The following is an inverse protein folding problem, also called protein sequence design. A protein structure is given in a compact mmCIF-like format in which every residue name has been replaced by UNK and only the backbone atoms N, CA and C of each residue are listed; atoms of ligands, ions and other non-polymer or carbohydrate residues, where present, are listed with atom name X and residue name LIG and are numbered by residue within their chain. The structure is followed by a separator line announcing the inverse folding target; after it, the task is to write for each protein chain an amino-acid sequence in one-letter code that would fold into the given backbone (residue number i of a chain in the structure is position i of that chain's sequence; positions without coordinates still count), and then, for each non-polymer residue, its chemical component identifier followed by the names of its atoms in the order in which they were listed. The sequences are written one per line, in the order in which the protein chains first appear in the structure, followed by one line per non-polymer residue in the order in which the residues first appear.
data_IF_229480223747
#
_entry.id   IF_229480223747
#
_cell.length_a   1.000
_cell.length_b   1.000
_cell.length_c   1.000
_cell.angle_alpha   90.00
_cell.angle_beta   90.00
_cell.angle_gamma   90.00
#
_symmetry.space_group_name_H-M   'P 1'
#
loop_
_entity.id
_entity.type
_entity.pdbx_description
1 polymer ?
#
# COMPACT_ATOMS: atom_id res chain seq x y z
N UNK A 1 27.13 -27.19 15.86
CA UNK A 1 25.35 -26.75 15.79
C UNK A 1 25.55 -25.45 14.65
N UNK A 2 25.30 -25.86 13.59
CA UNK A 2 25.40 -24.37 13.18
C UNK A 2 24.17 -23.50 13.57
N UNK A 3 24.26 -22.29 13.76
CA UNK A 3 23.11 -21.76 14.40
C UNK A 3 22.32 -21.03 13.60
N UNK A 4 21.75 -21.56 12.90
CA UNK A 4 20.17 -21.43 12.26
C UNK A 4 19.78 -22.24 12.75
N UNK A 5 18.41 -21.25 13.08
CA UNK A 5 16.96 -21.53 13.78
C UNK A 5 16.53 -23.15 13.15
N UNK A 6 16.01 -23.26 14.09
CA UNK A 6 15.79 -25.07 13.49
C UNK A 6 15.12 -25.42 12.42
N UNK A 7 15.17 -26.47 12.11
CA UNK A 7 14.95 -27.32 11.04
C UNK A 7 13.80 -26.81 9.78
N UNK A 8 13.17 -26.51 10.42
CA UNK A 8 11.63 -25.44 10.08
C UNK A 8 11.59 -24.30 9.82
N UNK A 9 12.32 -23.22 10.69
CA UNK A 9 13.26 -21.82 9.57
C UNK A 9 13.53 -22.05 8.28
N UNK A 10 14.53 -22.71 8.26
CA UNK A 10 15.06 -23.92 6.82
C UNK A 10 14.19 -23.74 5.74
N UNK A 11 13.51 -24.91 6.06
CA UNK A 11 12.45 -25.05 5.08
C UNK A 11 11.81 -24.10 4.74
N UNK A 12 10.76 -23.23 6.01
CA UNK A 12 10.36 -21.83 4.94
C UNK A 12 10.73 -21.10 3.99
N UNK A 13 12.05 -21.33 4.35
CA UNK A 13 13.21 -20.05 3.48
C UNK A 13 13.60 -20.77 2.29
N UNK A 14 13.77 -22.27 2.15
CA UNK A 14 13.80 -22.66 1.01
C UNK A 14 12.14 -22.28 0.26
N UNK A 15 11.19 -22.88 0.57
CA UNK A 15 9.67 -22.31 0.22
C UNK A 15 9.75 -21.02 -0.47
N UNK A 16 9.97 -20.01 0.56
CA UNK A 16 10.16 -18.84 -0.13
C UNK A 16 10.52 -18.39 -1.58
N UNK A 17 12.01 -18.89 -1.26
CA UNK A 17 13.16 -18.72 -2.48
C UNK A 17 12.23 -19.47 -3.70
N UNK A 18 11.70 -20.82 -3.43
CA UNK A 18 10.99 -21.35 -4.63
C UNK A 18 10.13 -20.76 -5.34
N UNK A 19 9.48 -19.95 -4.29
CA UNK A 19 8.13 -19.02 -4.60
C UNK A 19 8.68 -17.78 -5.57
N UNK A 20 9.59 -16.98 -4.73
CA UNK A 20 10.39 -16.29 -5.24
C UNK A 20 10.95 -16.30 -6.76
N UNK A 21 11.29 -17.34 -7.15
CA UNK A 21 12.30 -18.23 -8.51
C UNK A 21 11.06 -18.74 -9.59
N UNK A 22 9.78 -18.65 -8.91
CA UNK A 22 8.82 -19.21 -9.97
C UNK A 22 8.88 -20.73 -9.59
N UNK A 23 9.62 -21.43 -8.89
CA UNK A 23 9.36 -23.10 -8.62
C UNK A 23 8.25 -23.03 -8.10
N UNK A 24 7.65 -22.52 -7.78
CA UNK A 24 6.46 -22.25 -7.20
C UNK A 24 5.66 -21.12 -6.91
N UNK A 25 4.02 -21.73 -7.04
CA UNK A 25 2.94 -20.63 -6.98
C UNK A 25 3.00 -20.02 -5.92
N UNK A 26 2.54 -18.88 -5.95
CA UNK A 26 2.69 -17.96 -4.37
C UNK A 26 3.14 -16.35 -4.80
N UNK A 27 2.93 -15.92 -3.90
CA UNK A 27 2.90 -14.49 -4.04
C UNK A 27 4.76 -13.95 -3.61
N UNK A 28 5.28 -13.70 -4.63
CA UNK A 28 6.72 -12.96 -4.65
C UNK A 28 6.84 -12.00 -3.51
N UNK A 29 8.18 -12.38 -3.06
CA UNK A 29 8.52 -10.78 -2.27
C UNK A 29 8.57 -9.59 -2.36
N UNK A 30 9.35 -9.46 -4.14
CA UNK A 30 8.68 -8.20 -4.69
C UNK A 30 7.27 -7.81 -5.43
N UNK A 31 6.43 -8.33 -5.62
CA UNK A 31 4.83 -8.76 -5.57
C UNK A 31 4.38 -7.97 -3.86
N UNK A 32 4.87 -8.46 -3.08
CA UNK A 32 4.17 -8.39 -1.73
C UNK A 32 5.12 -6.77 -0.94
N UNK A 33 5.89 -6.16 -1.59
CA UNK A 33 6.69 -5.34 -1.70
C UNK A 33 5.96 -3.72 -2.23
N UNK A 34 5.65 -4.45 -3.85
CA UNK A 34 4.97 -3.52 -4.83
C UNK A 34 3.43 -3.18 -3.78
N UNK A 35 2.72 -4.16 -3.74
CA UNK A 35 1.42 -4.14 -3.36
C UNK A 35 1.46 -3.22 -2.10
N UNK A 36 2.34 -3.49 -1.26
CA UNK A 36 2.66 -2.32 0.19
C UNK A 36 2.98 -0.94 0.04
N UNK A 37 3.70 -0.65 -1.10
CA UNK A 37 3.92 0.61 -1.85
C UNK A 37 2.61 1.04 -2.42
N UNK A 38 1.99 0.87 -3.54
CA UNK A 38 1.19 1.08 -3.99
C UNK A 38 -0.42 1.07 -3.13
N UNK A 39 -0.33 0.62 -1.77
CA UNK A 39 -1.12 0.94 -0.54
C UNK A 39 -0.88 2.17 0.06
N UNK A 40 0.56 2.18 -0.18
CA UNK A 40 0.29 3.85 1.01
C UNK A 40 0.36 4.82 -0.25
N UNK A 41 0.71 4.42 -1.92
CA UNK A 41 0.28 6.02 -2.54
C UNK A 41 -1.36 6.28 -2.86
N UNK A 42 -1.95 5.20 -2.73
CA UNK A 42 -3.74 4.65 -2.89
C UNK A 42 -4.36 5.54 -1.27
N UNK A 43 -3.68 5.41 -0.16
CA UNK A 43 -3.70 6.30 1.05
C UNK A 43 -3.62 7.66 1.43
N UNK A 44 -2.36 7.63 0.60
CA UNK A 44 -1.80 9.68 0.49
C UNK A 44 -2.83 9.93 -0.90
N UNK A 45 -3.31 9.39 -1.58
CA UNK A 45 -3.93 10.12 -2.94
C UNK A 45 -5.84 10.08 -2.34
N UNK A 46 -5.66 9.24 -1.64
CA UNK A 46 -7.19 9.27 -0.83
C UNK A 46 -7.18 10.28 0.14
N UNK A 47 -6.67 10.73 0.86
CA UNK A 47 -6.45 11.39 1.61
C UNK A 47 -6.15 13.00 1.37
N UNK A 48 -5.56 13.29 -0.17
CA UNK A 48 -5.20 14.27 -0.62
C UNK A 48 -7.06 14.99 -1.63
N UNK A 49 -7.38 13.89 -2.13
CA UNK A 49 -8.38 14.07 -2.46
C UNK A 49 -9.75 14.80 -1.80
N UNK A 50 -9.78 13.88 -0.52
CA UNK A 50 -10.87 14.27 0.40
C UNK A 50 -10.44 15.76 1.42
N UNK A 51 -9.22 16.14 1.25
CA UNK A 51 -8.66 17.51 1.38
C UNK A 51 -9.31 18.06 -0.16
N UNK A 52 -9.20 18.07 -0.87
CA UNK A 52 -9.43 18.76 -2.34
C UNK A 52 -11.12 19.25 -2.26
N UNK A 53 -11.99 18.16 -2.09
CA UNK A 53 -12.97 17.61 -2.15
C UNK A 53 -13.85 18.74 -0.38
N UNK A 54 -13.28 18.58 0.28
CA UNK A 54 -13.42 19.39 1.61
C UNK A 54 -13.07 21.11 0.75
N UNK A 55 -12.01 21.65 0.40
CA UNK A 55 -11.74 22.69 -0.11
C UNK A 55 -13.11 23.51 -1.20
N UNK A 56 -13.19 22.52 -1.96
CA UNK A 56 -13.95 22.44 -3.15
C UNK A 56 -15.67 22.93 -2.66
N UNK A 57 -15.89 22.02 -1.69
CA UNK A 57 -17.25 22.55 -0.80
C UNK A 57 -17.22 23.75 -0.66
N UNK A 58 -16.33 24.25 0.75
CA UNK A 58 -16.04 24.89 1.31
C UNK A 58 -16.02 26.50 0.53
N UNK A 59 -15.29 26.71 -1.25
CA UNK A 59 -15.05 27.88 -1.65
C UNK A 59 -16.64 27.97 -2.76
N UNK A 60 -16.80 26.70 -2.99
CA UNK A 60 -18.44 26.31 -3.44
C UNK A 60 -19.49 27.03 -2.76
N UNK A 61 -19.52 26.67 -1.55
CA UNK A 61 -20.54 27.51 -0.71
C UNK A 61 -20.40 29.11 -0.41
N UNK A 62 -18.97 29.70 -0.40
CA UNK A 62 -19.26 30.95 -0.64
C UNK A 62 -19.23 32.01 -2.07
N UNK A 63 -18.96 31.31 -3.03
CA UNK A 63 -19.55 31.86 -4.16
C UNK A 63 -21.12 31.44 -4.47
N UNK A 64 -21.84 30.75 -3.91
CA UNK A 64 -23.38 30.58 -3.90
C UNK A 64 -23.91 31.85 -2.59
N UNK A 65 -23.37 32.40 -2.01
CA UNK A 65 -23.66 33.61 -1.12
C UNK A 65 -23.85 35.05 -1.96
N UNK A 66 -24.69 35.91 -2.09
CA UNK A 66 -24.88 36.40 -2.84
C UNK A 66 -24.34 37.60 -1.63
N UNK A 67 -23.49 38.34 -2.57
CA UNK A 67 -22.47 39.48 -1.89
C UNK A 67 -24.12 40.44 -1.03
N UNK A 68 -24.10 40.36 0.19
CA UNK A 68 -25.17 41.33 0.75
C UNK A 68 -24.54 42.81 0.44
N UNK A 69 -25.22 43.45 -0.46
CA UNK A 69 -25.07 44.89 -0.36
C UNK A 69 -25.92 45.45 0.74
#
# INVERSE_FOLDING_TARGET
MLGIGTAETLRTWVRGSQVDSGQRPGVTSAMAQENKALRREIAELRRANEILKAAAIFFGAELDRPGKR
#
